data_IF_092103334892
#
_entry.id   IF_092103334892
#
_cell.length_a   1.000
_cell.length_b   1.000
_cell.length_c   1.000
_cell.angle_alpha   90.00
_cell.angle_beta   90.00
_cell.angle_gamma   90.00
#
_symmetry.space_group_name_H-M   'P 1'
#
loop_
_entity.id
_entity.type
_entity.pdbx_description
1 polymer ?
#
# COMPACT_ATOMS: atom_id res chain seq x y z
N UNK A 1 -26.36 -0.18 -4.46
CA UNK A 1 -26.57 0.39 -3.09
C UNK A 1 -25.28 0.62 -3.05
N UNK A 2 -24.66 1.96 -3.30
CA UNK A 2 -23.08 2.47 -3.01
C UNK A 2 -22.50 2.67 -1.94
N UNK A 3 -21.54 2.04 -0.97
CA UNK A 3 -21.11 2.39 0.03
C UNK A 3 -19.76 2.62 0.15
N UNK A 4 -19.74 4.23 1.12
CA UNK A 4 -18.12 4.60 1.60
C UNK A 4 -17.43 3.70 1.68
N UNK A 5 -16.15 3.67 2.00
CA UNK A 5 -15.15 2.71 2.78
C UNK A 5 -14.18 3.98 2.84
N UNK A 6 -13.56 4.38 4.25
CA UNK A 6 -12.60 4.82 4.60
C UNK A 6 -12.43 6.31 3.98
N UNK A 7 -11.02 6.82 3.29
CA UNK A 7 -11.53 8.15 2.70
C UNK A 7 -11.22 8.53 1.55
N UNK A 8 -11.75 7.44 0.77
CA UNK A 8 -12.23 7.86 -1.04
C UNK A 8 -12.76 6.55 -1.99
N UNK A 9 -12.32 5.29 -0.89
CA UNK A 9 -13.20 4.07 -1.83
C UNK A 9 -14.86 4.33 -1.90
N UNK A 10 -15.01 3.51 -2.85
CA UNK A 10 -16.95 3.30 -3.20
C UNK A 10 -16.71 2.19 -3.51
N UNK A 11 -17.43 0.99 -3.28
CA UNK A 11 -17.98 -0.27 -3.39
C UNK A 11 -19.63 -0.33 -3.53
N UNK A 12 -19.62 -1.16 -4.60
CA UNK A 12 -20.69 -1.62 -4.81
C UNK A 12 -21.26 -2.46 -3.62
N UNK A 13 -22.33 -2.58 -2.81
CA UNK A 13 -22.45 -3.12 -1.52
C UNK A 13 -22.90 -4.60 -2.04
N UNK A 14 -23.69 -4.66 -2.87
CA UNK A 14 -24.35 -6.54 -3.39
C UNK A 14 -23.01 -6.98 -3.89
N UNK A 15 -22.02 -6.45 -4.36
CA UNK A 15 -20.71 -7.24 -4.89
C UNK A 15 -19.72 -7.56 -3.38
N UNK A 16 -19.76 -6.84 -3.10
CA UNK A 16 -19.09 -6.45 -1.33
C UNK A 16 -19.62 -8.03 -1.25
N UNK A 17 -21.16 -7.91 -0.49
CA UNK A 17 -21.09 -9.26 0.34
C UNK A 17 -22.09 -10.73 -0.78
N UNK A 18 -21.81 -10.67 -1.93
CA UNK A 18 -21.70 -11.37 -2.86
C UNK A 18 -20.16 -12.25 -3.02
N UNK A 19 -19.27 -11.88 -2.32
CA UNK A 19 -17.75 -12.14 -1.82
C UNK A 19 -17.82 -12.58 -0.73
N UNK A 20 -18.91 -12.32 -0.17
CA UNK A 20 -18.75 -13.46 1.48
C UNK A 20 -18.60 -12.10 2.55
N UNK A 21 -18.94 -10.34 1.89
CA UNK A 21 -18.59 -9.70 2.93
C UNK A 21 -17.05 -9.31 3.48
N UNK A 22 -16.82 -8.45 4.09
CA UNK A 22 -15.24 -7.97 4.59
C UNK A 22 -15.83 -7.46 6.22
N UNK A 23 -14.98 -7.85 7.38
CA UNK A 23 -14.92 -7.59 8.28
C UNK A 23 -15.27 -6.09 8.88
N UNK A 24 -16.38 -6.17 9.66
CA UNK A 24 -17.19 -4.68 9.67
C UNK A 24 -16.03 -4.34 11.32
N UNK A 25 -15.54 -2.73 11.48
CA UNK A 25 -15.78 -1.72 10.55
C UNK A 25 -14.98 -1.60 9.29
N UNK A 26 -15.53 -1.83 7.67
CA UNK A 26 -14.31 -1.57 6.76
C UNK A 26 -13.52 -0.63 6.64
N UNK A 27 -12.24 -0.87 6.35
CA UNK A 27 -11.06 0.05 6.06
C UNK A 27 -10.86 -0.07 5.17
N UNK A 28 -10.68 1.14 4.74
CA UNK A 28 -10.40 1.19 2.78
C UNK A 28 -9.11 0.85 2.21
N UNK A 29 -8.37 0.80 2.91
CA UNK A 29 -6.78 -0.17 2.42
C UNK A 29 -7.11 -1.69 2.82
N UNK A 30 -7.88 -1.94 3.42
CA UNK A 30 -8.11 -3.71 3.68
C UNK A 30 -8.58 -4.23 2.56
N UNK A 31 -10.08 -3.38 2.64
CA UNK A 31 -10.79 -3.65 1.41
C UNK A 31 -10.54 -4.20 -0.34
N UNK A 32 -9.67 -2.41 -0.04
CA UNK A 32 -9.08 -2.55 -1.63
C UNK A 32 -7.75 -3.41 -1.75
N UNK A 33 -7.16 -3.91 -1.01
CA UNK A 33 -5.94 -5.06 -0.78
C UNK A 33 -6.56 -6.23 -1.30
N UNK A 34 -8.11 -6.56 -0.82
CA UNK A 34 -8.11 -7.80 -0.90
C UNK A 34 -9.55 -8.03 -2.13
N UNK A 35 -9.88 -6.36 -2.48
CA UNK A 35 -10.68 -6.75 -3.95
C UNK A 35 -9.45 -6.56 -5.12
N UNK A 36 -8.22 -6.35 -4.41
CA UNK A 36 -7.59 -6.25 -5.46
C UNK A 36 -7.05 -7.85 -6.22
N UNK A 37 -6.88 -8.30 -4.81
CA UNK A 37 -6.01 -9.96 -5.05
C UNK A 37 -7.61 -10.63 -5.47
N UNK A 38 -8.52 -10.18 -5.30
CA UNK A 38 -10.18 -10.76 -6.21
C UNK A 38 -9.58 -10.50 -7.59
N UNK A 39 -9.09 -9.27 -8.18
CA UNK A 39 -8.72 -8.85 -9.88
C UNK A 39 -10.20 -8.30 -9.45
N UNK A 40 -10.70 -7.96 -8.58
CA UNK A 40 -11.56 -6.66 -9.17
C UNK A 40 -11.41 -5.63 -9.96
N UNK A 41 -12.24 -4.92 -11.05
CA UNK A 41 -12.16 -3.50 -11.46
C UNK A 41 -12.09 -2.74 -10.95
N UNK A 42 -11.42 -1.91 -10.13
CA UNK A 42 -11.02 -0.47 -9.72
C UNK A 42 -11.03 0.29 -10.64
N UNK A 43 -11.98 1.30 -10.96
CA UNK A 43 -11.72 2.23 -11.27
C UNK A 43 -11.52 3.36 -10.52
N UNK A 44 -10.24 4.34 -11.02
CA UNK A 44 -9.50 6.02 -10.32
C UNK A 44 -11.14 6.57 -10.28
N UNK A 45 -11.58 7.14 -9.35
CA UNK A 45 -12.43 8.16 -9.49
C UNK A 45 -11.77 9.75 -9.74
N UNK A 46 -12.30 10.38 -11.04
CA UNK A 46 -11.86 11.57 -10.81
C UNK A 46 -12.20 12.77 -10.75
N UNK A 47 -13.06 12.47 -9.74
CA UNK A 47 -13.97 13.83 -9.29
C UNK A 47 -13.41 14.43 -8.06
N UNK A 48 -12.64 13.25 -6.52
CA UNK A 48 -12.41 13.87 -5.53
C UNK A 48 -10.91 13.52 -5.37
N UNK A 49 -10.06 14.20 -4.88
CA UNK A 49 -8.61 13.50 -4.71
C UNK A 49 -8.54 14.09 -3.21
N UNK A 50 -9.03 12.66 -2.10
CA UNK A 50 -8.58 13.81 -1.09
C UNK A 50 -7.53 12.83 -0.72
N UNK A 51 -6.53 14.32 -0.77
CA UNK A 51 -5.12 13.94 -0.87
C UNK A 51 -5.16 14.13 0.93
N UNK A 52 -4.44 14.17 1.36
CA UNK A 52 -3.87 14.37 3.10
C UNK A 52 -2.37 14.24 2.94
N UNK A 53 -1.98 15.28 2.55
CA UNK A 53 -0.80 15.18 3.02
C UNK A 53 0.49 14.91 4.12
N UNK A 54 0.87 13.73 4.13
CA UNK A 54 1.87 13.54 5.05
C UNK A 54 3.30 13.85 4.94
N UNK A 55 3.21 15.17 5.93
CA UNK A 55 4.55 16.33 5.95
C UNK A 55 5.54 15.58 6.01
N UNK A 56 5.51 14.47 7.82
CA UNK A 56 6.46 14.24 8.15
C UNK A 56 6.85 12.45 7.88
N UNK A 57 7.82 11.96 7.55
CA UNK A 57 8.20 10.35 7.56
C UNK A 57 7.56 9.87 8.52
N UNK A 58 7.50 10.07 9.93
CA UNK A 58 6.68 9.96 10.86
C UNK A 58 5.43 9.04 10.81
N UNK A 59 4.46 10.07 9.76
CA UNK A 59 3.40 10.13 9.55
C UNK A 59 2.99 8.75 8.84
N UNK A 60 4.20 8.80 7.38
CA UNK A 60 4.03 7.62 6.16
C UNK A 60 4.78 6.46 6.82
N UNK A 61 5.28 6.50 8.15
CA UNK A 61 5.56 5.08 9.08
C UNK A 61 4.10 4.85 9.90
N UNK A 62 3.59 5.34 10.06
CA UNK A 62 2.65 4.98 11.13
C UNK A 62 1.54 4.53 9.95
N UNK A 63 0.82 5.51 8.86
CA UNK A 63 0.14 4.76 8.21
C UNK A 63 0.47 3.97 7.25
N UNK A 64 1.75 3.31 6.95
CA UNK A 64 1.86 2.04 6.30
C UNK A 64 1.82 0.39 7.77
N UNK A 65 2.40 0.81 8.74
CA UNK A 65 1.79 0.29 9.91
C UNK A 65 0.65 -0.04 10.31
N UNK A 66 -0.23 0.85 9.90
CA UNK A 66 -1.72 1.16 10.07
C UNK A 66 -2.60 0.12 8.62
N UNK A 67 -1.89 0.73 7.38
CA UNK A 67 -2.56 -0.53 6.69
C UNK A 67 -1.39 -2.27 6.32
N UNK A 68 -0.96 -2.34 7.12
CA UNK A 68 -0.27 -3.58 7.35
C UNK A 68 -0.92 -3.63 8.33
N UNK A 69 -1.20 -3.71 9.58
CA UNK A 69 -2.13 -3.86 10.61
C UNK A 69 -3.31 -4.72 10.01
N UNK A 70 -4.13 -3.52 9.22
CA UNK A 70 -5.55 -4.46 8.73
C UNK A 70 -5.52 -4.99 7.45
N UNK A 71 -4.18 -5.30 7.02
CA UNK A 71 -3.98 -6.31 6.04
C UNK A 71 -3.66 -7.67 7.03
N UNK A 72 -2.30 -7.25 7.50
CA UNK A 72 -1.69 -8.73 8.26
C UNK A 72 -2.93 -9.44 9.12
N UNK A 73 -3.92 -10.28 8.94
CA UNK A 73 -4.81 -10.37 9.81
C UNK A 73 -5.94 -11.50 8.56
N UNK A 74 -5.35 -12.16 8.06
CA UNK A 74 -6.11 -13.07 7.01
C UNK A 74 -6.92 -13.85 7.77
N UNK A 75 -6.08 -14.23 8.44
CA UNK A 75 -7.11 -15.47 9.05
C UNK A 75 -8.26 -15.24 10.41
N UNK A 76 -7.95 -14.11 10.88
CA UNK A 76 -9.30 -13.02 11.55
C UNK A 76 -9.95 -12.85 10.99
N UNK A 77 -9.52 -12.64 9.78
CA UNK A 77 -10.53 -11.41 8.69
C UNK A 77 -11.73 -12.53 7.92
N UNK A 78 -10.97 -14.02 7.19
CA UNK A 78 -11.71 -15.20 7.35
C UNK A 78 -12.44 -15.69 8.11
N UNK A 79 -12.03 -15.35 9.45
CA UNK A 79 -12.88 -16.27 10.42
C UNK A 79 -14.43 -14.93 10.86
N UNK A 80 -14.19 -13.72 10.56
CA UNK A 80 -14.95 -12.65 10.98
C UNK A 80 -16.13 -12.65 9.86
N UNK A 81 -16.04 -13.43 8.48
CA UNK A 81 -16.91 -13.50 7.13
C UNK A 81 -17.27 -14.82 7.07
N UNK A 82 -16.62 -15.95 7.70
CA UNK A 82 -17.17 -17.51 7.32
C UNK A 82 -18.52 -17.62 7.89
N UNK A 83 -18.99 -16.71 8.28
CA UNK A 83 -20.68 -17.42 9.01
C UNK A 83 -21.37 -16.22 7.41
N UNK A 84 -20.56 -15.39 6.58
CA UNK A 84 -21.50 -14.71 5.55
C UNK A 84 -21.85 -16.04 4.31
N UNK A 85 -22.82 -15.67 3.92
CA UNK A 85 -22.79 -16.79 2.29
C UNK A 85 -21.83 -16.11 0.91
N UNK A 86 -21.30 -16.68 0.69
CA UNK A 86 -19.96 -16.14 -0.39
C UNK A 86 -20.32 -16.98 -1.46
N UNK A 87 -19.60 -16.55 -2.63
CA UNK A 87 -20.33 -17.14 -4.12
C UNK A 87 -18.49 -17.48 -4.20
N UNK A 88 -17.75 -17.54 -3.42
CA UNK A 88 -16.22 -18.18 -3.66
C UNK A 88 -16.33 -19.59 -2.96
N UNK A 89 -15.74 -20.23 -3.60
CA UNK A 89 -15.97 -21.63 -3.34
C UNK A 89 -14.55 -22.04 -1.98
N UNK A 90 -14.52 -23.24 -1.45
CA UNK A 90 -13.80 -23.24 -0.15
C UNK A 90 -12.77 -23.20 -0.42
N UNK A 91 -11.74 -23.60 -1.64
CA UNK A 91 -10.78 -23.99 -1.90
C UNK A 91 -10.19 -22.28 -2.48
N UNK A 92 -11.38 -21.73 -2.93
CA UNK A 92 -10.63 -19.58 -3.71
C UNK A 92 -10.64 -18.97 -1.93
N UNK A 93 -11.37 -19.57 -1.05
CA UNK A 93 -11.39 -18.93 0.00
C UNK A 93 -10.05 -19.23 1.04
N UNK A 94 -9.78 -20.61 0.76
CA UNK A 94 -7.98 -20.85 1.23
C UNK A 94 -7.01 -20.44 0.38
N UNK A 95 -7.15 -19.87 -0.80
CA UNK A 95 -6.46 -19.61 -2.12
C UNK A 95 -5.93 -17.63 -1.34
N UNK A 96 -6.83 -17.28 -1.02
CA UNK A 96 -7.29 -15.87 -0.80
C UNK A 96 -6.28 -15.79 0.46
N UNK A 97 -7.01 -16.55 1.04
CA UNK A 97 -5.98 -16.37 2.43
C UNK A 97 -4.40 -16.71 2.15
N UNK A 98 -4.18 -17.46 1.30
CA UNK A 98 -2.91 -17.96 1.48
C UNK A 98 -2.22 -16.88 0.82
N UNK A 99 -2.62 -16.04 -0.66
CA UNK A 99 -2.16 -15.12 -1.02
C UNK A 99 -2.26 -13.69 -0.13
N UNK A 100 -3.28 -13.56 0.74
CA UNK A 100 -3.16 -12.67 1.65
C UNK A 100 -1.83 -12.58 2.41
N UNK A 101 -1.64 -13.99 2.98
CA UNK A 101 -0.40 -14.58 3.33
C UNK A 101 1.27 -13.95 2.90
N UNK A 102 1.11 -14.15 1.42
CA UNK A 102 2.48 -14.56 0.54
C UNK A 102 2.33 -12.68 0.26
N UNK A 103 1.56 -12.36 -0.21
CA UNK A 103 1.98 -10.78 -0.19
C UNK A 103 2.57 -10.15 1.43
N UNK A 104 1.67 -10.28 2.37
CA UNK A 104 2.45 -9.49 3.75
C UNK A 104 3.56 -10.24 3.90
N UNK A 105 3.91 -11.10 3.53
CA UNK A 105 5.41 -11.98 3.84
C UNK A 105 6.49 -11.06 2.65
N UNK A 106 5.95 -10.83 1.67
CA UNK A 106 6.67 -10.15 0.55
C UNK A 106 6.79 -8.57 0.91
N UNK A 107 5.41 -8.02 1.68
CA UNK A 107 6.12 -6.49 1.92
C UNK A 107 6.78 -6.87 3.24
N UNK A 108 6.84 -7.28 4.19
CA UNK A 108 7.84 -7.38 5.61
C UNK A 108 9.13 -7.60 5.27
N UNK A 109 9.26 -8.57 4.21
CA UNK A 109 10.97 -9.06 3.81
C UNK A 109 11.58 -8.64 2.57
N UNK A 110 10.70 -7.92 1.51
CA UNK A 110 11.07 -7.33 0.38
C UNK A 110 12.55 -6.67 0.43
N UNK A 111 12.34 -5.16 1.33
CA UNK A 111 13.82 -4.95 1.09
C UNK A 111 14.83 -5.26 2.66
N UNK A 112 14.59 -6.11 3.64
CA UNK A 112 15.70 -6.85 3.83
C UNK A 112 16.27 -8.08 2.72
N UNK A 113 15.72 -8.21 2.01
CA UNK A 113 15.69 -9.47 0.87
C UNK A 113 16.74 -8.68 0.01
N UNK A 114 16.68 -7.27 -0.28
CA UNK A 114 16.81 -6.87 -1.81
C UNK A 114 18.81 -6.17 -0.53
N UNK A 115 18.90 -5.67 0.81
CA UNK A 115 19.64 -5.34 1.16
C UNK A 115 20.63 -6.50 1.38
N UNK A 116 20.10 -8.12 1.69
CA UNK A 116 21.09 -8.92 1.99
C UNK A 116 21.31 -9.63 0.43
N UNK A 117 20.96 -9.32 -0.29
CA UNK A 117 21.31 -9.44 -2.41
C UNK A 117 22.33 -8.85 -2.13
N UNK A 118 22.50 -7.34 -2.05
CA UNK A 118 23.21 -6.23 -2.16
C UNK A 118 24.66 -6.82 -1.23
N UNK A 119 24.38 -7.17 -0.38
CA UNK A 119 25.30 -7.48 0.45
C UNK A 119 25.92 -8.53 0.33
N UNK A 120 24.96 -9.80 0.30
CA UNK A 120 25.48 -10.88 -0.34
C UNK A 120 26.59 -10.90 -1.84
N UNK A 121 26.28 -10.00 -2.72
CA UNK A 121 27.09 -9.81 -3.73
C UNK A 121 28.23 -9.09 -3.73
N UNK A 122 28.77 -8.82 -2.89
CA UNK A 122 30.41 -8.62 -1.62
C UNK A 122 31.17 -10.03 -2.11
N UNK A 123 30.87 -11.21 -1.96
CA UNK A 123 31.04 -12.90 -2.03
C UNK A 123 31.78 -12.39 -3.52
N UNK A 124 30.25 -11.84 -4.58
CA UNK A 124 30.82 -12.25 -5.75
C UNK A 124 31.56 -11.50 -6.69
N UNK A 125 32.74 -10.37 -6.09
CA UNK A 125 33.67 -9.50 -6.36
C UNK A 125 32.95 -8.12 -6.29
N UNK A 126 33.33 -7.08 -6.43
CA UNK A 126 33.31 -5.88 -6.12
C UNK A 126 32.32 -4.88 -7.46
N UNK A 127 32.73 -5.87 -8.64
CA UNK A 127 31.84 -5.58 -9.82
C UNK A 127 30.37 -5.70 -9.76
N UNK A 128 30.22 -6.92 -9.09
CA UNK A 128 28.69 -7.32 -8.69
C UNK A 128 28.16 -6.46 -7.75
N UNK A 129 28.75 -6.22 -6.78
CA UNK A 129 28.36 -5.50 -5.63
C UNK A 129 27.92 -3.89 -6.18
N UNK A 130 28.89 -3.30 -7.42
CA UNK A 130 28.51 -2.17 -7.85
C UNK A 130 27.43 -2.05 -8.51
N UNK A 131 26.99 -3.04 -9.04
CA UNK A 131 26.02 -3.83 -10.61
C UNK A 131 24.69 -3.49 -9.39
N UNK A 132 24.97 -4.17 -8.53
CA UNK A 132 23.35 -4.63 -7.46
C UNK A 132 23.53 -3.59 -6.66
N UNK A 133 24.25 -2.60 -6.47
CA UNK A 133 24.06 -1.07 -5.33
C UNK A 133 23.48 -0.30 -6.58
N UNK A 134 24.02 -0.21 -7.91
CA UNK A 134 23.55 0.73 -8.71
C UNK A 134 22.13 0.36 -9.61
N UNK A 135 21.91 -0.70 -9.26
CA UNK A 135 20.42 -1.60 -9.62
C UNK A 135 19.07 -0.90 -8.32
N UNK A 136 19.70 -1.01 -7.06
CA UNK A 136 18.76 -0.51 -6.32
C UNK A 136 18.61 0.88 -6.16
N UNK A 137 19.45 1.65 -6.07
CA UNK A 137 20.17 3.51 -6.29
C UNK A 137 19.17 3.89 -7.39
N UNK A 138 19.05 3.23 -8.66
CA UNK A 138 18.21 3.49 -9.66
C UNK A 138 17.25 3.18 -9.95
N UNK A 139 16.51 1.66 -10.20
CA UNK A 139 15.57 1.33 -9.96
C UNK A 139 14.18 1.90 -9.17
N UNK A 140 14.42 2.54 -7.41
CA UNK A 140 13.43 3.71 -7.13
C UNK A 140 13.05 5.14 -8.11
N UNK A 141 14.47 6.05 -8.08
CA UNK A 141 14.51 6.69 -8.95
C UNK A 141 13.86 6.74 -10.22
N UNK A 142 14.22 5.58 -10.85
CA UNK A 142 13.49 5.61 -12.27
C UNK A 142 11.60 5.37 -12.58
N UNK A 143 11.82 4.37 -11.30
CA UNK A 143 9.93 4.40 -11.35
C UNK A 143 9.22 5.35 -10.61
N UNK A 144 9.87 5.98 -10.18
CA UNK A 144 9.54 7.50 -9.19
C UNK A 144 9.11 8.89 -9.97
N UNK A 145 10.32 8.54 -11.06
CA UNK A 145 10.00 9.26 -11.79
C UNK A 145 8.82 9.03 -13.06
N UNK A 146 9.05 7.89 -13.74
CA UNK A 146 7.72 7.60 -14.18
C UNK A 146 6.51 7.27 -13.93
N UNK A 147 6.38 7.18 -12.43
CA UNK A 147 4.94 7.27 -12.01
C UNK A 147 4.50 9.32 -11.92
N UNK A 148 5.56 9.58 -11.74
CA UNK A 148 5.10 10.92 -11.93
C UNK A 148 4.52 11.86 -13.09
N UNK A 149 5.16 11.08 -13.77
CA UNK A 149 5.09 11.66 -15.38
C UNK A 149 3.47 11.36 -15.87
N UNK A 150 3.20 9.38 -15.14
CA UNK A 150 2.22 8.76 -15.64
C UNK A 150 0.92 9.59 -14.65
N UNK A 151 1.46 9.98 -13.44
CA UNK A 151 0.25 11.04 -12.62
C UNK A 151 0.23 12.34 -13.43
N UNK A 152 0.96 12.80 -13.91
CA UNK A 152 0.21 14.12 -14.70
C UNK A 152 -0.45 13.75 -15.91
N UNK A 153 -0.12 13.14 -16.70
CA UNK A 153 -0.38 12.63 -17.68
C UNK A 153 -2.50 11.97 -17.64
N UNK A 154 -2.48 11.30 -16.67
CA UNK A 154 -3.93 10.93 -15.74
C UNK A 154 -4.65 12.27 -15.30
N UNK A 155 -3.76 13.11 -14.50
CA UNK A 155 -4.61 14.41 -14.41
C UNK A 155 -5.00 15.12 -15.66
N UNK A 156 -4.16 14.92 -16.54
CA UNK A 156 -4.45 15.72 -17.50
C UNK A 156 -5.33 15.32 -18.46
N UNK A 157 -5.39 14.22 -18.81
CA UNK A 157 -6.67 13.35 -19.32
C UNK A 157 -8.17 13.78 -18.70
N UNK A 158 -8.43 14.22 -17.41
CA UNK A 158 -9.84 14.49 -16.79
C UNK A 158 -10.17 15.78 -17.53
N UNK A 159 -11.29 15.67 -17.80
CA UNK A 159 -11.77 17.15 -17.47
C UNK A 159 -12.99 16.94 -16.49
N UNK A 160 -12.95 17.94 -15.43
CA UNK A 160 -13.64 18.12 -14.78
C UNK A 160 -14.85 18.44 -14.99
N UNK A 161 -16.70 17.73 -15.34
CA UNK A 161 -17.61 18.36 -15.49
C UNK A 161 -18.32 19.95 -14.98
N UNK A 162 -17.66 20.54 -14.07
CA UNK A 162 -18.12 22.08 -13.54
C UNK A 162 -16.58 22.69 -13.79
N UNK A 163 -16.63 23.89 -14.69
CA UNK A 163 -15.76 24.66 -14.47
C UNK A 163 -15.04 25.20 -13.16
N UNK A 164 -14.14 25.14 -12.94
CA UNK A 164 -13.09 25.99 -11.88
C UNK A 164 -12.72 25.61 -10.96
N UNK A 165 -12.02 24.11 -10.49
CA UNK A 165 -11.74 23.33 -10.22
C UNK A 165 -10.26 24.13 -10.34
N UNK A 166 -9.85 24.88 -8.78
CA UNK A 166 -8.52 25.20 -8.49
C UNK A 166 -7.66 24.15 -9.34
N UNK A 167 -6.65 24.29 -10.45
CA UNK A 167 -5.73 23.55 -10.64
C UNK A 167 -5.04 22.79 -9.40
N UNK A 168 -4.71 21.06 -9.62
CA UNK A 168 -4.35 20.88 -8.38
C UNK A 168 -2.79 21.09 -8.49
N UNK A 169 -2.18 21.67 -7.18
CA UNK A 169 -1.22 21.98 -6.54
C UNK A 169 0.11 20.62 -7.21
N UNK A 170 0.37 21.58 -8.49
CA UNK A 170 2.22 20.72 -8.42
C UNK A 170 2.91 21.03 -8.43
N UNK A 171 3.80 20.17 -7.41
CA UNK A 171 4.75 20.22 -6.92
C UNK A 171 6.05 21.16 -7.33
N UNK A 172 6.76 22.00 -6.74
CA UNK A 172 7.61 22.73 -7.27
C UNK A 172 8.31 21.52 -7.82
N UNK A 173 9.51 22.59 -9.04
CA UNK A 173 10.35 21.10 -9.39
C UNK A 173 11.57 21.12 -8.15
N UNK A 174 12.04 21.99 -6.87
CA UNK A 174 12.78 21.08 -5.96
C UNK A 174 12.33 20.33 -5.19
N UNK A 175 10.43 19.99 -4.87
CA UNK A 175 10.20 18.69 -4.56
C UNK A 175 9.98 17.47 -5.37
N UNK A 176 10.39 17.82 -6.81
CA UNK A 176 9.77 17.05 -7.84
C UNK A 176 11.64 15.97 -7.43
N UNK A 177 12.33 17.12 -7.88
CA UNK A 177 14.55 16.36 -7.65
C UNK A 177 13.81 15.77 -5.83
N UNK A 178 13.54 16.58 -5.34
CA UNK A 178 13.48 15.78 -3.60
C UNK A 178 12.89 14.40 -3.96
N UNK A 179 11.43 14.23 -3.83
CA UNK A 179 10.90 13.35 -4.59
C UNK A 179 11.18 11.62 -5.17
N UNK A 180 12.47 12.13 -6.38
CA UNK A 180 12.82 11.54 -6.95
C UNK A 180 14.27 10.90 -6.25
N UNK A 181 15.09 12.39 -5.36
CA UNK A 181 16.05 11.33 -4.99
C UNK A 181 16.08 10.55 -3.97
N UNK A 182 14.99 10.72 -3.24
CA UNK A 182 14.63 10.06 -1.80
C UNK A 182 13.91 8.93 -2.06
N UNK A 183 13.48 8.39 -2.97
CA UNK A 183 12.91 6.86 -3.68
C UNK A 183 13.84 5.89 -3.33
N UNK A 184 14.97 6.30 -3.52
CA UNK A 184 15.84 4.74 -2.55
C UNK A 184 15.39 4.31 -1.29
N UNK A 185 14.87 5.52 -0.14
CA UNK A 185 15.16 5.04 0.87
C UNK A 185 13.22 4.72 1.51
N UNK A 186 12.45 5.14 0.26
CA UNK A 186 11.17 4.87 0.67
C UNK A 186 10.56 3.63 0.85
N UNK A 187 11.40 2.22 0.46
CA UNK A 187 11.01 1.06 0.60
C UNK A 187 10.76 0.90 2.39
N UNK A 188 12.51 1.29 2.66
CA UNK A 188 12.69 1.11 4.28
C UNK A 188 12.10 2.04 5.20
N UNK A 189 11.39 3.50 4.88
CA UNK A 189 10.53 4.04 5.58
C UNK A 189 9.33 3.79 5.82
N UNK A 190 8.98 3.21 4.45
CA UNK A 190 7.35 2.27 4.52
C UNK A 190 7.66 1.03 5.52
N UNK A 191 8.60 0.07 5.26
CA UNK A 191 8.62 -1.02 6.60
C UNK A 191 8.71 -0.92 7.77
N UNK A 192 9.30 0.47 8.08
CA UNK A 192 9.62 0.84 9.37
C UNK A 192 8.61 0.38 10.70
N UNK A 193 7.19 0.79 9.80
CA UNK A 193 6.41 1.36 11.21
C UNK A 193 6.05 -0.32 11.21
N UNK A 194 5.61 -0.84 10.02
CA UNK A 194 5.32 -2.51 10.12
C UNK A 194 6.40 -3.62 11.13
N UNK A 195 7.48 -3.24 10.96
CA UNK A 195 8.74 -3.89 11.79
C UNK A 195 8.75 -3.05 12.93
N UNK A 196 8.25 -2.00 13.42
CA UNK A 196 8.30 -1.79 15.31
C UNK A 196 7.35 -2.06 15.54
N UNK A 197 6.19 -2.12 14.58
CA UNK A 197 5.08 -2.80 15.16
C UNK A 197 5.28 -4.31 15.74
N UNK A 198 5.68 -5.51 14.64
CA UNK A 198 6.26 -6.79 14.88
C UNK A 198 7.02 -6.84 16.27
N UNK A 199 8.00 -5.81 16.53
CA UNK A 199 9.04 -5.69 17.29
C UNK A 199 8.42 -5.31 18.78
N UNK A 200 7.24 -4.75 18.79
CA UNK A 200 6.54 -3.92 19.76
C UNK A 200 5.61 -5.18 20.42
N UNK A 201 5.46 -6.24 19.49
CA UNK A 201 3.90 -7.48 19.65
C UNK A 201 5.28 -8.42 20.05
N UNK A 202 6.08 -8.86 19.71
CA UNK A 202 7.16 -9.57 19.97
C UNK A 202 7.69 -9.33 21.89
N UNK A 203 7.82 -8.05 22.07
CA UNK A 203 8.15 -7.07 23.46
C UNK A 203 7.23 -7.09 24.55
N UNK A 204 5.95 -7.84 24.02
CA UNK A 204 4.81 -7.87 24.93
C UNK A 204 4.16 -6.41 24.78
N UNK A 205 4.18 -5.17 24.68
CA UNK A 205 3.88 -4.37 24.23
C UNK A 205 2.70 -3.87 23.53
N UNK A 206 1.80 -3.24 24.13
CA UNK A 206 0.35 -2.68 23.23
C UNK A 206 0.65 -1.87 22.03
N UNK A 207 -0.06 -2.63 20.81
CA UNK A 207 0.05 -1.89 19.34
C UNK A 207 -0.93 -1.35 19.40
N UNK A 208 -0.58 0.10 19.85
CA UNK A 208 -1.79 1.35 19.24
C UNK A 208 -0.98 1.91 18.38
N UNK A 209 -1.67 2.48 17.25
CA UNK A 209 -1.41 2.69 15.82
C UNK A 209 -2.59 3.56 15.52
N UNK A 210 -2.03 5.26 15.82
CA UNK A 210 -3.72 5.88 15.35
C UNK A 210 -2.57 6.84 13.96
N UNK A 211 -3.24 7.02 13.35
CA UNK A 211 -2.67 8.38 12.05
C UNK A 211 -2.23 9.53 12.55
N UNK A 212 -2.59 10.05 14.48
CA UNK A 212 -2.12 10.77 14.40
C UNK A 212 -1.44 10.71 16.24
N UNK A 213 -0.86 9.32 16.34
CA UNK A 213 -0.91 9.42 17.55
C UNK A 213 0.88 9.98 17.11
N UNK A 214 1.09 10.85 18.19
CA UNK A 214 2.60 11.30 18.45
C UNK A 214 3.68 10.88 19.24
#
# INVERSE_FOLDING_TARGET
MIYGVGCGMTVHLPTVRDLGGFPEPMEDLGTGHRLSLLGADITPAIVAVLDEPYAESRGLTNLHALAFRTSARPDRHAKAVAHLPSALSPIDKALLVLREWVDEVTWVTGAPLIAAAVISAYWSGSLCSALALMGVLLYGPVLTARLIELAHALHASVVPPTSRIAGAPRPTRSRHVGLIASSPTQPFIRLAGPWWMILRRIVGHPTTFGKTER
#
